data_IF_019160348382
#
_entry.id   IF_019160348382
#
_cell.length_a   1.000
_cell.length_b   1.000
_cell.length_c   1.000
_cell.angle_alpha   90.00
_cell.angle_beta   90.00
_cell.angle_gamma   90.00
#
_symmetry.space_group_name_H-M   'P 1'
#
loop_
_entity.id
_entity.type
_entity.pdbx_description
1 polymer ?
#
# COMPACT_ATOMS: atom_id res chain seq x y z
N UNK A 1 -16.07 3.44 -4.91
CA UNK A 1 -15.50 2.43 -3.84
C UNK A 1 -15.36 2.82 -2.35
N UNK A 2 -16.36 2.11 -1.72
CA UNK A 2 -17.03 2.74 -0.21
C UNK A 2 -15.66 2.82 0.78
N UNK A 3 -15.17 1.81 0.59
CA UNK A 3 -13.95 1.38 1.49
C UNK A 3 -12.69 2.61 1.47
N UNK A 4 -12.45 2.83 0.26
CA UNK A 4 -11.26 3.63 -0.47
C UNK A 4 -11.90 5.12 -0.08
N UNK A 5 -13.18 5.62 0.00
CA UNK A 5 -13.81 6.87 0.35
C UNK A 5 -13.61 6.81 1.93
N UNK A 6 -13.64 5.76 2.84
CA UNK A 6 -13.43 5.51 4.51
C UNK A 6 -12.19 6.08 4.49
N UNK A 7 -11.31 5.47 3.93
CA UNK A 7 -9.76 5.74 4.32
C UNK A 7 -9.29 7.03 3.99
N UNK A 8 -9.56 7.20 2.48
CA UNK A 8 -8.92 9.08 2.10
C UNK A 8 -9.94 9.53 2.85
N UNK A 9 -11.10 9.78 3.66
CA UNK A 9 -11.57 10.44 4.27
C UNK A 9 -11.18 10.87 5.48
N UNK A 10 -10.20 9.54 6.06
CA UNK A 10 -10.15 9.17 7.39
C UNK A 10 -8.82 10.20 8.07
N UNK A 11 -9.35 11.03 9.36
CA UNK A 11 -8.09 12.24 9.62
C UNK A 11 -6.81 11.59 10.08
N UNK A 12 -6.87 10.19 10.85
CA UNK A 12 -5.30 10.26 10.81
C UNK A 12 -4.75 10.04 9.76
N UNK A 13 -5.28 8.78 8.79
CA UNK A 13 -4.63 8.25 7.82
C UNK A 13 -3.95 9.56 7.19
N UNK A 14 -5.01 10.93 6.68
CA UNK A 14 -4.76 12.03 6.17
C UNK A 14 -3.18 12.35 7.18
N UNK A 15 -3.18 12.86 8.22
CA UNK A 15 -2.36 13.32 9.41
C UNK A 15 -0.96 12.70 8.85
N UNK A 16 -0.91 11.49 8.62
CA UNK A 16 0.07 10.63 8.30
C UNK A 16 0.63 10.29 7.02
N UNK A 17 0.08 10.70 5.86
CA UNK A 17 0.27 11.49 4.51
C UNK A 17 0.94 12.20 4.63
N UNK A 18 0.81 13.03 6.02
CA UNK A 18 0.89 14.53 5.48
C UNK A 18 2.23 15.03 6.34
N UNK A 19 2.37 13.57 6.84
CA UNK A 19 3.70 13.55 7.96
C UNK A 19 4.71 12.83 7.18
N UNK A 20 4.20 12.14 6.59
CA UNK A 20 5.33 11.39 5.67
C UNK A 20 5.51 12.59 4.36
N UNK A 21 5.13 13.11 3.70
CA UNK A 21 5.28 14.85 3.12
C UNK A 21 6.54 15.62 3.72
N UNK A 22 6.26 15.65 4.63
CA UNK A 22 7.07 16.31 5.39
C UNK A 22 8.26 16.05 5.79
N UNK A 23 8.53 14.56 5.92
CA UNK A 23 10.08 13.72 6.12
C UNK A 23 10.63 13.65 4.87
N UNK A 24 9.66 13.37 3.92
CA UNK A 24 10.45 13.66 2.41
C UNK A 24 10.39 14.50 1.64
N UNK A 25 10.42 15.56 1.92
CA UNK A 25 10.52 17.26 1.37
C UNK A 25 11.66 17.53 0.49
N UNK A 26 12.74 16.64 1.55
CA UNK A 26 14.00 17.15 0.78
C UNK A 26 14.35 16.37 -0.25
N UNK A 27 13.66 15.04 -0.63
CA UNK A 27 13.99 14.30 -1.54
C UNK A 27 13.60 14.37 -3.21
N UNK A 28 14.31 14.18 -3.85
CA UNK A 28 14.02 14.66 -5.27
C UNK A 28 12.67 13.82 -5.94
N UNK A 29 13.09 12.24 -5.56
CA UNK A 29 11.94 11.22 -6.22
C UNK A 29 10.88 10.43 -5.40
N UNK A 30 10.50 11.09 -4.23
CA UNK A 30 9.83 10.37 -3.32
C UNK A 30 8.64 11.51 -2.95
N UNK A 31 7.27 11.33 -3.50
CA UNK A 31 6.17 12.04 -3.27
C UNK A 31 4.94 11.41 -2.79
N UNK A 32 4.72 10.84 -1.87
CA UNK A 32 4.17 9.80 -1.75
C UNK A 32 2.95 10.67 -1.12
N UNK A 33 2.15 11.86 -2.05
CA UNK A 33 0.88 12.40 -1.73
C UNK A 33 -0.24 11.08 -2.06
N UNK A 34 -1.44 11.49 -1.76
CA UNK A 34 -2.37 10.55 -1.55
C UNK A 34 -2.44 10.14 -3.55
N UNK A 35 -2.39 11.63 -4.02
CA UNK A 35 -2.21 11.45 -5.75
C UNK A 35 -1.64 10.27 -6.38
N UNK A 36 -0.39 10.54 -6.26
CA UNK A 36 0.79 9.39 -6.18
C UNK A 36 0.36 7.94 -5.88
N UNK A 37 -0.05 8.05 -4.86
CA UNK A 37 -0.61 6.74 -4.05
C UNK A 37 -2.11 5.83 -5.07
N UNK A 38 -2.88 6.96 -5.48
CA UNK A 38 -4.00 6.73 -6.64
C UNK A 38 -3.74 6.12 -7.81
N UNK A 39 -2.33 7.19 -8.25
CA UNK A 39 -1.50 6.62 -9.46
C UNK A 39 -0.83 5.20 -9.41
N UNK A 40 -0.71 4.91 -8.07
CA UNK A 40 -0.04 3.31 -7.98
C UNK A 40 -0.51 2.85 -8.35
N UNK A 41 -1.98 2.70 -7.74
CA UNK A 41 -3.66 1.84 -7.99
C UNK A 41 -4.01 1.91 -9.22
N UNK A 42 -3.79 3.01 -9.67
CA UNK A 42 -4.76 2.58 -11.20
C UNK A 42 -3.38 1.75 -12.55
N UNK A 43 -2.03 1.80 -12.08
CA UNK A 43 -0.86 1.16 -12.39
C UNK A 43 -1.16 0.05 -11.91
N UNK A 44 -1.63 -0.59 -11.01
CA UNK A 44 -1.49 -1.85 -10.39
C UNK A 44 -2.63 -2.28 -10.95
N UNK A 45 -4.00 -1.79 -11.04
CA UNK A 45 -5.28 -1.75 -11.50
C UNK A 45 -5.38 -2.54 -12.66
N UNK A 46 -4.38 -1.61 -13.49
CA UNK A 46 -4.61 -1.76 -15.47
C UNK A 46 -3.57 -3.74 -15.57
N UNK A 47 -2.41 -3.23 -14.93
CA UNK A 47 -1.63 -5.15 -15.14
C UNK A 47 -2.47 -5.78 -14.62
N UNK A 48 -3.45 -6.05 -13.65
CA UNK A 48 -4.29 -6.87 -12.86
C UNK A 48 -5.28 -7.49 -14.21
N UNK A 49 -5.98 -6.06 -15.20
CA UNK A 49 -6.86 -6.33 -15.96
C UNK A 49 -6.07 -7.09 -17.18
N UNK A 50 -5.09 -6.68 -17.45
CA UNK A 50 -3.83 -6.76 -18.99
C UNK A 50 -3.39 -8.74 -18.56
N UNK A 51 -3.12 -8.77 -17.44
CA UNK A 51 -2.57 -10.26 -17.10
C UNK A 51 -4.02 -11.20 -16.60
N UNK A 52 -5.03 -10.48 -16.29
CA UNK A 52 -6.54 -11.46 -16.34
C UNK A 52 -6.41 -11.95 -14.52
N UNK A 53 -5.63 -11.45 -13.84
CA UNK A 53 -5.44 -12.37 -12.51
C UNK A 53 -6.63 -12.25 -12.14
N UNK A 54 -7.96 -11.57 -12.02
CA UNK A 54 -9.10 -11.59 -10.92
C UNK A 54 -8.90 -10.77 -9.67
N UNK A 55 -8.01 -9.86 -9.16
CA UNK A 55 -7.87 -9.62 -8.57
C UNK A 55 -9.01 -7.99 -8.21
N UNK A 56 -9.93 -8.26 -6.56
CA UNK A 56 -10.67 -7.09 -6.81
C UNK A 56 -10.06 -5.48 -6.63
N UNK A 57 -10.50 -4.87 -7.34
CA UNK A 57 -10.49 -3.17 -7.45
C UNK A 57 -10.24 -2.47 -6.31
N UNK A 58 -11.04 -2.90 -5.30
CA UNK A 58 -10.85 -2.36 -4.54
C UNK A 58 -9.78 -2.25 -3.54
N UNK A 59 -9.50 -3.80 -3.65
CA UNK A 59 -8.44 -4.69 -2.35
C UNK A 59 -6.86 -3.68 -3.53
N UNK A 60 -6.92 -3.58 -4.39
CA UNK A 60 -5.41 -3.39 -5.47
C UNK A 60 -5.49 -1.93 -4.38
N UNK A 61 -6.68 -0.62 -4.15
CA UNK A 61 -6.54 0.43 -4.53
C UNK A 61 -6.26 0.74 -2.54
N UNK A 62 -6.60 -0.41 -1.77
CA UNK A 62 -6.43 0.12 -0.38
C UNK A 62 -4.94 -0.33 -0.06
N UNK A 63 -5.01 -1.67 -1.40
CA UNK A 63 -3.08 -1.59 -0.39
C UNK A 63 -2.29 -0.51 -0.93
N UNK A 64 -2.54 -0.36 -2.19
CA UNK A 64 -1.56 0.59 -2.87
C UNK A 64 -1.44 2.29 -1.37
N UNK A 65 -2.93 2.35 -1.14
CA UNK A 65 -2.85 3.38 -0.37
C UNK A 65 -2.25 3.07 1.00
N UNK A 66 -2.24 2.17 1.16
CA UNK A 66 -1.52 1.56 2.88
C UNK A 66 -0.02 1.04 2.64
N UNK A 67 0.47 1.23 1.12
CA UNK A 67 1.60 0.37 1.02
C UNK A 67 3.11 1.04 1.81
N UNK A 68 3.35 2.43 1.52
CA UNK A 68 3.86 3.17 2.24
C UNK A 68 4.22 3.32 3.52
N UNK A 69 3.23 3.32 4.18
CA UNK A 69 2.32 4.17 5.43
C UNK A 69 4.03 3.88 6.40
N UNK A 70 4.64 2.99 6.49
CA UNK A 70 6.18 2.16 6.88
C UNK A 70 6.77 3.15 7.36
N UNK A 71 7.13 3.45 5.81
CA UNK A 71 8.35 4.71 5.29
C UNK A 71 8.23 6.00 6.63
N UNK A 72 7.23 5.99 7.41
CA UNK A 72 7.14 7.14 8.15
C UNK A 72 8.08 6.89 9.62
N UNK A 73 7.86 5.24 10.20
CA UNK A 73 9.06 4.61 11.34
C UNK A 73 10.33 4.32 10.94
N UNK A 74 9.88 3.94 9.06
CA UNK A 74 11.53 4.33 8.85
C UNK A 74 12.17 5.43 8.79
N UNK A 75 11.90 6.52 8.84
CA UNK A 75 12.63 7.51 8.64
C UNK A 75 12.60 8.49 10.46
N UNK A 76 12.03 8.04 11.29
CA UNK A 76 11.83 8.28 12.85
C UNK A 76 12.39 7.12 13.64
N UNK A 77 12.39 6.40 13.57
CA UNK A 77 12.95 5.06 14.17
C UNK A 77 13.73 4.24 13.74
N UNK A 78 14.06 4.47 12.62
CA UNK A 78 14.60 3.39 12.11
C UNK A 78 14.32 2.14 11.56
N UNK A 79 12.84 1.57 11.48
CA UNK A 79 11.86 0.31 11.70
C UNK A 79 11.71 0.06 10.82
N UNK A 80 12.36 -1.14 9.44
CA UNK A 80 12.01 -1.31 8.37
C UNK A 80 10.72 -0.95 7.81
N UNK A 81 10.23 -0.41 7.00
CA UNK A 81 9.08 0.04 6.30
C UNK A 81 8.52 -1.18 6.21
N UNK A 82 8.56 -1.93 5.59
CA UNK A 82 7.93 -3.15 5.23
C UNK A 82 7.26 -4.08 6.49
N UNK A 83 7.49 -4.10 7.96
CA UNK A 83 7.35 -4.45 9.31
C UNK A 83 6.32 -3.84 9.15
N UNK A 84 6.92 -2.19 9.61
CA UNK A 84 6.09 -0.89 10.27
C UNK A 84 4.76 -1.00 9.46
N UNK A 85 5.19 -1.17 7.65
CA UNK A 85 3.53 -0.74 7.36
C UNK A 85 2.64 -2.00 7.19
N UNK A 86 2.87 -3.25 7.64
CA UNK A 86 1.83 -4.27 7.63
C UNK A 86 1.09 -3.38 9.13
N UNK A 87 1.88 -3.14 9.79
CA UNK A 87 1.29 -2.98 11.43
C UNK A 87 0.13 -1.66 11.40
N UNK A 88 0.72 -0.59 10.32
CA UNK A 88 0.16 0.40 10.33
C UNK A 88 -1.25 -0.08 9.10
N UNK A 89 -1.51 -0.80 8.31
CA UNK A 89 -2.61 -0.95 7.72
C UNK A 89 -3.03 -2.08 8.24
N UNK A 90 -2.98 -3.10 9.07
CA UNK A 90 -3.81 -3.66 9.77
C UNK A 90 -4.64 -2.41 11.00
N UNK A 91 -4.29 -1.94 11.68
CA UNK A 91 -4.75 -0.20 12.34
C UNK A 91 -5.80 -0.13 11.63
N UNK A 92 -5.67 0.73 10.07
CA UNK A 92 -6.08 1.20 9.52
C UNK A 92 -7.21 0.09 8.43
N UNK A 93 -6.97 -1.05 8.34
CA UNK A 93 -7.98 -1.59 7.58
C UNK A 93 -9.16 -2.45 8.77
N UNK A 94 -8.82 -2.46 10.54
CA UNK A 94 -9.42 -2.94 11.25
C UNK A 94 -10.16 -1.46 11.37
N UNK A 95 -9.89 -0.29 11.17
CA UNK A 95 -10.75 1.13 11.75
C UNK A 95 -11.54 0.96 10.63
N UNK A 96 -11.14 1.27 9.55
CA UNK A 96 -12.59 0.98 7.80
C UNK A 96 -13.46 -0.09 8.38
N UNK A 97 -13.19 -0.68 8.83
CA UNK A 97 -13.93 -2.29 9.15
C UNK A 97 -14.00 -2.91 7.70
N UNK A 98 -12.48 -3.06 7.09
CA UNK A 98 -12.56 -3.58 5.76
C UNK A 98 -12.68 -5.18 5.69
N UNK A 99 -13.48 -5.99 4.83
CA UNK A 99 -13.53 -6.84 5.17
C UNK A 99 -12.68 -8.22 5.37
N UNK A 100 -12.67 -8.29 6.63
CA UNK A 100 -11.61 -9.39 7.56
C UNK A 100 -10.98 -10.43 6.15
N UNK A 101 -11.52 -11.35 5.77
CA UNK A 101 -11.10 -11.97 4.51
C UNK A 101 -10.22 -11.60 3.35
N UNK A 102 -10.57 -10.63 3.87
CA UNK A 102 -9.75 -9.79 2.39
C UNK A 102 -8.43 -9.09 2.96
N UNK A 103 -8.63 -9.01 4.00
CA UNK A 103 -7.34 -8.12 5.01
C UNK A 103 -6.03 -9.04 4.61
N UNK A 104 -5.83 -10.10 5.10
CA UNK A 104 -4.90 -11.06 4.70
C UNK A 104 -3.79 -10.98 3.44
N UNK A 105 -4.51 -10.67 2.38
CA UNK A 105 -3.98 -10.80 1.11
C UNK A 105 -3.33 -9.43 0.95
N UNK A 106 -3.98 -8.16 1.53
CA UNK A 106 -3.38 -7.10 1.51
C UNK A 106 -2.28 -6.80 1.92
N UNK A 107 -2.31 -7.52 3.41
CA UNK A 107 -1.59 -7.29 4.74
C UNK A 107 0.17 -8.46 4.46
N UNK A 108 -0.02 -9.07 3.43
CA UNK A 108 0.78 -10.05 2.53
C UNK A 108 1.49 -9.32 1.67
N UNK A 109 0.54 -9.11 0.65
CA UNK A 109 1.73 -7.88 -0.33
C UNK A 109 2.21 -6.83 0.26
N UNK A 110 1.55 -5.60 1.58
CA UNK A 110 2.42 -4.81 1.60
C UNK A 110 3.86 -5.43 2.42
N UNK A 111 3.73 -6.41 3.07
CA UNK A 111 5.22 -6.95 3.80
C UNK A 111 5.93 -7.43 2.47
N UNK A 112 5.38 -7.82 1.48
CA UNK A 112 6.65 -8.53 0.51
C UNK A 112 6.73 -7.25 -0.48
N UNK A 113 5.96 -6.87 -0.88
CA UNK A 113 6.36 -5.38 -2.22
C UNK A 113 7.99 -5.23 -2.03
N UNK A 114 8.77 -4.91 -0.93
CA UNK A 114 9.89 -4.73 -0.70
C UNK A 114 10.92 -5.79 -1.78
N UNK A 115 10.41 -7.06 -1.85
CA UNK A 115 11.32 -8.49 -1.56
C UNK A 115 11.05 -8.84 -3.59
N UNK A 116 11.52 -7.73 -4.51
CA UNK A 116 12.14 -7.63 -5.77
C UNK A 116 12.05 -9.18 -6.30
N UNK A 117 13.21 -9.62 -5.44
CA UNK A 117 13.87 -10.50 -5.72
C UNK A 117 13.31 -11.85 -5.97
N UNK A 118 12.23 -12.11 -4.44
CA UNK A 118 11.63 -12.94 -4.17
C UNK A 118 10.28 -12.86 -4.82
N UNK A 119 9.78 -11.61 -5.67
CA UNK A 119 8.66 -11.69 -6.50
C UNK A 119 8.69 -12.34 -7.65
N UNK A 120 10.38 -11.85 -8.23
CA UNK A 120 10.33 -12.12 -9.68
C UNK A 120 10.24 -13.61 -10.03
N UNK A 121 10.44 -14.46 -8.45
CA UNK A 121 10.24 -16.17 -8.76
C UNK A 121 9.05 -16.35 -8.86
N UNK A 122 8.53 -17.72 -9.39
CA UNK A 122 7.14 -18.22 -9.80
C UNK A 122 6.26 -17.91 -9.19
N UNK A 123 6.66 -18.70 -7.69
CA UNK A 123 6.08 -18.75 -6.39
C UNK A 123 5.29 -17.71 -6.14
N UNK A 124 5.71 -16.45 -6.15
CA UNK A 124 5.30 -15.05 -5.64
C UNK A 124 4.03 -14.85 -5.85
N UNK A 125 3.16 -14.97 -4.99
CA UNK A 125 1.79 -14.28 -5.17
C UNK A 125 1.35 -13.37 -6.71
N UNK A 126 0.65 -13.32 -7.34
CA UNK A 126 0.58 -11.98 -8.86
C UNK A 126 0.25 -10.71 -7.99
N UNK A 127 -0.42 -10.69 -6.91
CA UNK A 127 -0.80 -9.17 -6.04
C UNK A 127 0.50 -8.38 -5.58
N UNK A 128 1.31 -9.42 -5.28
CA UNK A 128 2.88 -8.59 -4.53
C UNK A 128 3.78 -8.03 -5.73
N UNK A 129 3.35 -9.13 -6.66
CA UNK A 129 4.63 -8.95 -7.99
C UNK A 129 3.57 -7.38 -8.91
N UNK A 130 2.37 -7.20 -8.95
CA UNK A 130 1.88 -5.98 -9.15
C UNK A 130 2.22 -4.66 -8.30
N UNK A 131 1.92 -4.80 -6.97
CA UNK A 131 2.40 -3.94 -6.27
C UNK A 131 4.20 -3.37 -6.23
N UNK A 132 4.86 -4.44 -6.63
CA UNK A 132 6.20 -4.53 -6.81
C UNK A 132 6.47 -3.66 -8.18
N UNK A 133 5.60 -3.74 -8.96
CA UNK A 133 6.22 -3.26 -10.25
C UNK A 133 5.49 -1.66 -10.73
N UNK A 134 4.39 -1.67 -9.49
CA UNK A 134 3.58 -0.47 -9.46
C UNK A 134 5.04 0.59 -8.63
#
# INVERSE_FOLDING_TARGET
MEYVEKLSGDREYRQLLERLKELEKDRIYCHHGIGHLLDVARIAYIENLEAQLGLEKEDIYIAALLHDLGRVDEYESGIGHHIAGRKRARYFLQKIDYPWERQAVILDAIAEHRNKENIEGNEAPMFHRILAKA
#
